data_IF_750398109282
#
_entry.id   IF_750398109282
#
_cell.length_a   1.000
_cell.length_b   1.000
_cell.length_c   1.000
_cell.angle_alpha   90.00
_cell.angle_beta   90.00
_cell.angle_gamma   90.00
#
_symmetry.space_group_name_H-M   'P 1'
#
loop_
_entity.id
_entity.type
_entity.pdbx_description
1 polymer ?
#
# COMPACT_ATOMS: atom_id res chain seq x y z
N UNK A 1 11.99 -8.06 -44.26
CA UNK A 1 12.70 -8.03 -43.86
C UNK A 1 12.52 -7.47 -42.46
N UNK A 2 12.13 -7.44 -41.35
CA UNK A 2 11.47 -7.46 -40.47
C UNK A 2 12.13 -7.07 -39.28
N UNK A 3 12.83 -5.91 -39.08
CA UNK A 3 13.60 -5.55 -37.51
C UNK A 3 12.98 -5.91 -36.23
N UNK A 4 13.41 -6.97 -36.30
CA UNK A 4 12.69 -7.77 -34.37
C UNK A 4 12.71 -6.75 -33.90
N UNK A 5 12.29 -6.12 -32.37
CA UNK A 5 12.63 -4.87 -31.27
C UNK A 5 14.16 -5.67 -30.65
N UNK A 6 14.93 -4.15 -30.45
CA UNK A 6 16.58 -4.50 -30.62
C UNK A 6 16.47 -5.42 -29.33
N UNK A 7 16.95 -6.52 -29.97
CA UNK A 7 17.54 -8.00 -28.74
C UNK A 7 18.57 -7.11 -27.47
N UNK A 8 18.58 -5.57 -27.40
CA UNK A 8 20.09 -4.88 -27.13
C UNK A 8 20.43 -5.88 -25.21
N UNK A 9 19.19 -6.42 -24.78
CA UNK A 9 19.68 -6.87 -23.57
C UNK A 9 19.89 -8.38 -23.36
N UNK A 10 19.77 -9.23 -24.55
CA UNK A 10 20.04 -10.25 -24.72
C UNK A 10 21.90 -10.50 -24.92
N UNK A 11 22.31 -9.11 -25.24
CA UNK A 11 23.48 -9.09 -25.86
C UNK A 11 24.53 -9.40 -24.34
N UNK A 12 23.83 -9.31 -22.91
CA UNK A 12 24.43 -9.83 -21.79
C UNK A 12 24.60 -11.46 -21.67
N UNK A 13 23.77 -11.94 -22.45
CA UNK A 13 24.08 -13.30 -22.40
C UNK A 13 24.71 -13.81 -23.46
N UNK A 14 24.71 -13.32 -24.67
CA UNK A 14 25.85 -13.36 -25.63
C UNK A 14 27.07 -13.32 -24.91
N UNK A 15 27.02 -12.05 -24.15
CA UNK A 15 28.79 -11.26 -23.99
C UNK A 15 29.57 -12.66 -23.38
N UNK A 16 30.69 -12.51 -23.27
CA UNK A 16 31.85 -13.51 -22.04
C UNK A 16 31.84 -12.59 -20.90
N UNK A 17 32.05 -13.43 -19.96
CA UNK A 17 32.64 -13.26 -18.20
C UNK A 17 33.23 -11.46 -18.54
N UNK A 18 33.96 -11.57 -19.16
CA UNK A 18 34.37 -9.85 -18.82
C UNK A 18 33.69 -8.82 -19.47
N UNK A 19 32.80 -8.91 -20.42
CA UNK A 19 32.34 -8.30 -20.86
C UNK A 19 30.58 -7.86 -19.78
N UNK A 20 30.36 -8.84 -19.50
CA UNK A 20 29.41 -9.04 -18.36
C UNK A 20 29.41 -8.19 -17.19
N UNK A 21 30.62 -8.57 -16.74
CA UNK A 21 31.58 -7.60 -14.81
C UNK A 21 31.13 -6.59 -15.67
N UNK A 22 31.00 -5.50 -16.51
CA UNK A 22 30.91 -4.13 -17.32
C UNK A 22 29.20 -4.36 -17.08
N UNK A 23 28.88 -4.78 -17.68
CA UNK A 23 27.10 -5.00 -17.25
C UNK A 23 26.59 -4.97 -16.01
N UNK A 24 27.04 -5.99 -15.36
CA UNK A 24 26.64 -6.09 -13.78
C UNK A 24 27.39 -5.18 -12.56
N UNK A 25 28.10 -4.21 -13.12
CA UNK A 25 29.31 -2.64 -12.41
C UNK A 25 27.56 -1.52 -13.26
N UNK A 26 26.87 -1.92 -13.94
CA UNK A 26 25.78 -1.17 -14.19
C UNK A 26 24.53 -0.60 -13.20
N UNK A 27 24.41 0.74 -13.09
CA UNK A 27 23.71 0.54 -11.92
C UNK A 27 22.24 0.96 -12.91
N UNK A 28 21.56 -0.56 -13.39
CA UNK A 28 20.39 -0.24 -14.03
C UNK A 28 19.41 -1.37 -13.23
N UNK A 29 18.28 -1.73 -13.30
CA UNK A 29 17.48 -2.28 -12.72
C UNK A 29 17.32 -3.57 -13.52
N UNK A 30 17.58 -4.75 -12.44
CA UNK A 30 17.79 -6.32 -12.79
C UNK A 30 16.33 -6.40 -13.48
N UNK A 31 16.35 -6.55 -14.67
CA UNK A 31 14.90 -6.79 -15.56
C UNK A 31 14.85 -8.52 -16.50
N UNK A 32 14.15 -9.29 -15.43
CA UNK A 32 13.71 -10.49 -15.68
C UNK A 32 12.87 -10.68 -16.71
N UNK A 33 13.15 -10.67 -17.76
CA UNK A 33 12.49 -10.96 -19.16
C UNK A 33 11.79 -12.41 -19.32
N UNK A 34 12.56 -12.97 -18.82
CA UNK A 34 12.12 -14.57 -19.34
C UNK A 34 10.62 -15.07 -19.16
N UNK A 35 9.69 -14.33 -17.76
CA UNK A 35 8.75 -15.00 -17.88
C UNK A 35 7.35 -14.28 -19.50
N UNK A 36 8.01 -13.17 -19.67
CA UNK A 36 7.34 -12.65 -21.03
C UNK A 36 7.72 -13.13 -21.61
N UNK A 37 8.78 -13.34 -22.15
CA UNK A 37 9.22 -13.74 -23.41
C UNK A 37 9.26 -15.25 -23.92
N UNK A 38 9.08 -16.01 -22.84
CA UNK A 38 8.44 -17.38 -22.64
C UNK A 38 6.85 -17.68 -23.01
N UNK A 39 6.33 -16.70 -22.57
CA UNK A 39 4.60 -16.41 -22.87
C UNK A 39 4.52 -16.33 -24.49
N UNK A 40 5.14 -14.96 -24.51
CA UNK A 40 5.43 -14.68 -26.23
C UNK A 40 5.95 -15.74 -27.50
N UNK A 41 7.12 -16.85 -26.54
CA UNK A 41 7.32 -17.93 -27.83
C UNK A 41 6.76 -18.66 -27.60
N UNK A 42 6.07 -18.95 -26.34
CA UNK A 42 4.78 -20.36 -26.79
C UNK A 42 3.30 -20.53 -27.47
N UNK A 43 3.03 -18.33 -27.29
CA UNK A 43 2.57 -18.05 -28.38
C UNK A 43 2.41 -18.46 -29.43
N UNK A 44 3.69 -17.62 -29.98
CA UNK A 44 4.27 -17.72 -31.22
C UNK A 44 4.38 -19.37 -31.91
N UNK A 45 5.01 -20.14 -31.10
CA UNK A 45 4.68 -21.72 -31.37
C UNK A 45 3.29 -22.27 -32.26
N UNK A 46 2.44 -21.89 -30.96
CA UNK A 46 1.35 -22.49 -31.44
C UNK A 46 0.60 -21.98 -32.51
N UNK A 47 1.17 -20.83 -32.99
CA UNK A 47 0.64 -20.54 -34.34
C UNK A 47 1.39 -21.02 -35.66
N UNK A 48 1.31 -22.61 -36.14
CA UNK A 48 2.73 -22.83 -36.86
C UNK A 48 1.93 -22.97 -38.13
N UNK A 49 0.75 -22.13 -38.67
CA UNK A 49 0.45 -21.88 -39.99
C UNK A 49 0.50 -20.80 -40.66
N UNK A 50 1.40 -19.78 -41.19
CA UNK A 50 1.23 -18.41 -41.93
C UNK A 50 1.07 -19.05 -43.27
N UNK A 51 -0.40 -19.42 -43.25
CA UNK A 51 -1.20 -19.16 -44.48
C UNK A 51 -1.33 -17.89 -44.85
N UNK A 52 -1.35 -17.14 -46.51
CA UNK A 52 -1.12 -15.92 -46.91
C UNK A 52 -2.75 -14.88 -46.77
N UNK A 53 -3.15 -15.65 -45.65
CA UNK A 53 -4.57 -14.46 -44.89
C UNK A 53 -4.01 -14.55 -43.94
N UNK A 54 -3.42 -15.06 -43.01
CA UNK A 54 -3.23 -14.70 -41.73
C UNK A 54 -2.40 -13.61 -40.95
N UNK A 55 -3.35 -12.44 -40.03
CA UNK A 55 -2.76 -11.92 -39.93
C UNK A 55 -1.90 -11.96 -38.47
N UNK A 56 -0.95 -11.45 -38.03
CA UNK A 56 -0.51 -10.95 -36.79
C UNK A 56 -0.81 -11.09 -35.33
N UNK A 57 -2.01 -9.69 -36.10
CA UNK A 57 -3.25 -9.48 -35.33
C UNK A 57 -4.23 -10.19 -34.24
N UNK A 58 -4.19 -11.39 -35.01
CA UNK A 58 -5.61 -12.84 -35.27
C UNK A 58 -4.43 -13.86 -34.38
N UNK A 59 -3.59 -14.00 -34.00
CA UNK A 59 -2.52 -14.91 -33.73
C UNK A 59 -2.63 -15.25 -31.86
N UNK A 60 -3.29 -13.82 -31.10
CA UNK A 60 -3.36 -14.12 -29.97
C UNK A 60 -5.27 -15.16 -29.43
N UNK A 61 -6.15 -14.94 -30.95
CA UNK A 61 -7.28 -15.27 -30.76
C UNK A 61 -7.59 -16.78 -31.09
N UNK A 62 -6.47 -16.92 -32.03
CA UNK A 62 -6.19 -18.40 -32.25
C UNK A 62 -5.24 -19.16 -31.18
N UNK A 63 -4.81 -18.88 -30.80
CA UNK A 63 -4.18 -19.64 -29.58
C UNK A 63 -4.86 -20.58 -29.18
N UNK A 64 -4.40 -22.08 -28.64
CA UNK A 64 -5.13 -22.93 -28.51
C UNK A 64 -5.71 -23.06 -27.19
N UNK A 65 -5.01 -21.82 -26.32
CA UNK A 65 -4.95 -21.61 -24.72
C UNK A 65 -4.87 -19.81 -24.54
N UNK A 66 -5.83 -19.01 -25.14
CA UNK A 66 -5.72 -17.86 -25.43
C UNK A 66 -5.37 -17.21 -23.59
N UNK A 67 -6.75 -17.53 -23.04
CA UNK A 67 -6.64 -17.16 -21.33
C UNK A 67 -5.41 -17.12 -20.26
N UNK A 68 -4.74 -18.25 -20.57
CA UNK A 68 -3.16 -17.98 -20.40
C UNK A 68 -2.20 -17.19 -19.99
N UNK A 69 -2.07 -16.35 -21.74
CA UNK A 69 -1.51 -15.26 -21.79
C UNK A 69 -2.48 -13.83 -21.70
N UNK A 70 -3.59 -13.59 -21.31
CA UNK A 70 -4.62 -12.70 -21.28
C UNK A 70 -3.62 -11.59 -20.51
N UNK A 71 -2.85 -11.84 -19.47
CA UNK A 71 -2.07 -11.37 -18.72
C UNK A 71 -0.54 -10.54 -18.74
N UNK A 72 -0.36 -10.92 -20.18
CA UNK A 72 1.13 -10.69 -21.24
C UNK A 72 1.60 -9.16 -21.05
N UNK A 73 0.01 -7.92 -21.48
CA UNK A 73 -0.01 -6.77 -21.56
C UNK A 73 0.66 -6.45 -19.88
N UNK A 74 -0.18 -6.66 -19.31
CA UNK A 74 -0.10 -5.97 -17.49
C UNK A 74 1.16 -6.85 -17.37
N UNK A 75 1.53 -7.91 -17.07
CA UNK A 75 2.87 -8.22 -17.03
C UNK A 75 4.17 -7.42 -17.60
N UNK A 76 4.17 -7.08 -19.27
CA UNK A 76 5.29 -6.38 -19.57
C UNK A 76 5.03 -4.68 -19.16
N UNK A 77 4.05 -4.38 -18.72
CA UNK A 77 4.08 -3.23 -18.39
C UNK A 77 4.29 -2.72 -17.18
N UNK A 78 4.42 -3.48 -15.72
CA UNK A 78 4.34 -4.13 -14.40
C UNK A 78 5.99 -4.16 -14.77
N UNK A 79 6.51 -4.13 -15.42
CA UNK A 79 7.97 -4.82 -15.11
C UNK A 79 8.92 -4.15 -16.04
N UNK A 80 8.34 -3.17 -16.94
CA UNK A 80 8.78 -2.18 -17.81
C UNK A 80 9.65 -2.82 -19.25
N UNK A 81 8.96 -4.21 -19.61
CA UNK A 81 9.56 -4.67 -20.69
C UNK A 81 8.50 -4.41 -22.31
N UNK A 82 9.28 -3.00 -22.81
CA UNK A 82 8.14 -2.16 -23.28
C UNK A 82 8.51 -2.70 -24.88
N UNK A 83 9.20 -3.95 -25.32
CA UNK A 83 9.68 -4.50 -26.27
C UNK A 83 8.20 -6.04 -26.61
N UNK A 84 8.80 -6.80 -25.40
CA UNK A 84 7.64 -7.66 -25.25
C UNK A 84 6.24 -7.15 -25.09
N UNK A 85 5.77 -5.90 -24.61
CA UNK A 85 4.60 -5.12 -24.20
C UNK A 85 4.01 -4.80 -25.85
N UNK A 86 5.34 -3.61 -26.87
CA UNK A 86 5.20 -3.49 -28.27
C UNK A 86 4.82 -5.32 -28.75
N UNK A 87 5.77 -5.99 -28.91
CA UNK A 87 5.58 -7.46 -29.66
C UNK A 87 3.72 -8.20 -29.18
N UNK A 88 3.37 -8.12 -27.64
CA UNK A 88 2.17 -8.98 -27.43
C UNK A 88 1.26 -8.11 -28.13
N UNK A 89 1.15 -6.49 -28.28
CA UNK A 89 0.64 -5.88 -29.20
C UNK A 89 -0.26 -6.45 -30.54
N UNK A 90 1.14 -6.17 -31.14
CA UNK A 90 0.97 -6.54 -32.40
C UNK A 90 0.95 -8.30 -33.47
N UNK A 91 1.04 -9.11 -31.87
CA UNK A 91 0.21 -10.02 -31.81
C UNK A 91 -1.28 -10.60 -31.84
N UNK A 92 -1.83 -8.95 -30.97
CA UNK A 92 -2.86 -9.18 -30.96
C UNK A 92 -3.56 -9.47 -29.12
N UNK A 93 -3.23 -9.02 -28.25
CA UNK A 93 -2.96 -9.62 -26.68
C UNK A 93 -3.79 -8.17 -26.50
N UNK A 94 -4.93 -8.55 -25.71
CA UNK A 94 -6.06 -7.47 -25.03
C UNK A 94 -4.89 -6.36 -24.03
N UNK A 95 -5.54 -5.56 -24.12
CA UNK A 95 -5.05 -4.87 -22.84
C UNK A 95 -5.49 -4.65 -21.97
N UNK A 96 -6.50 -5.10 -21.46
CA UNK A 96 -7.34 -5.88 -20.79
C UNK A 96 -7.76 -6.54 -21.00
N UNK A 97 -7.89 -7.62 -19.85
CA UNK A 97 -8.35 -9.30 -20.02
C UNK A 97 -9.73 -9.38 -19.52
N UNK A 98 -10.42 -8.36 -18.45
CA UNK A 98 -11.64 -8.02 -18.19
C UNK A 98 -12.30 -9.35 -16.77
N UNK A 99 -13.21 -9.10 -16.30
CA UNK A 99 -14.15 -9.50 -15.00
C UNK A 99 -14.29 -10.51 -15.99
N UNK A 100 -13.79 -11.57 -16.26
CA UNK A 100 -14.53 -13.32 -15.82
C UNK A 100 -14.32 -13.74 -14.46
N UNK A 101 -15.60 -12.89 -13.39
CA UNK A 101 -15.65 -13.73 -12.47
C UNK A 101 -16.72 -15.04 -12.66
N UNK A 102 -15.96 -16.11 -12.30
CA UNK A 102 -15.95 -17.32 -11.93
C UNK A 102 -15.91 -18.19 -10.97
N UNK A 103 -15.81 -18.00 -9.72
CA UNK A 103 -15.80 -19.16 -8.89
C UNK A 103 -13.97 -19.73 -8.07
N UNK A 104 -13.42 -18.90 -7.55
CA UNK A 104 -12.16 -19.12 -6.72
C UNK A 104 -12.17 -17.72 -5.90
N UNK A 105 -11.70 -18.90 -4.80
CA UNK A 105 -11.45 -17.33 -3.42
C UNK A 105 -10.77 -16.63 -3.63
N UNK A 106 -10.26 -15.43 -3.63
CA UNK A 106 -9.38 -14.73 -4.16
C UNK A 106 -8.79 -14.31 -5.51
N UNK A 107 -9.05 -13.68 -6.04
CA UNK A 107 -8.78 -13.16 -7.13
C UNK A 107 -7.43 -11.78 -7.11
N UNK A 108 -6.27 -11.95 -7.35
CA UNK A 108 -5.51 -11.04 -8.03
C UNK A 108 -5.73 -9.82 -9.52
N UNK A 109 -6.64 -9.48 -9.32
CA UNK A 109 -6.85 -8.45 -10.14
C UNK A 109 -5.89 -7.53 -10.76
N UNK A 110 -5.88 -8.26 -11.53
CA UNK A 110 -4.55 -7.28 -12.55
C UNK A 110 -5.05 -6.13 -13.47
N UNK A 111 -5.08 -5.02 -13.04
CA UNK A 111 -5.91 -3.50 -13.99
C UNK A 111 -5.04 -3.61 -15.19
N UNK A 112 -5.34 -2.76 -16.01
CA UNK A 112 -5.27 -2.45 -17.18
C UNK A 112 -3.01 -2.21 -17.73
N UNK A 113 -2.54 -2.53 -18.60
CA UNK A 113 -1.60 -1.92 -19.06
C UNK A 113 -1.07 -0.80 -18.47
N UNK A 114 -1.95 0.08 -18.47
CA UNK A 114 -1.64 1.53 -18.17
C UNK A 114 -1.72 1.45 -16.70
N UNK A 115 -2.75 0.87 -16.03
CA UNK A 115 -2.73 1.42 -14.64
C UNK A 115 -1.04 0.68 -13.66
N UNK A 116 -0.66 -0.69 -14.76
CA UNK A 116 0.08 -1.40 -13.84
C UNK A 116 1.58 -0.99 -14.42
N UNK A 117 2.32 -0.02 -15.58
CA UNK A 117 2.74 1.01 -15.76
C UNK A 117 2.91 2.19 -14.86
N UNK A 118 2.00 2.89 -14.34
CA UNK A 118 1.89 3.81 -13.93
C UNK A 118 1.94 3.40 -12.41
N UNK A 119 1.46 1.95 -11.54
CA UNK A 119 1.76 0.98 -10.24
C UNK A 119 3.53 1.13 -10.58
N UNK A 120 3.83 0.74 -11.58
CA UNK A 120 5.90 0.35 -11.16
C UNK A 120 6.77 1.89 -12.18
N UNK A 121 5.87 2.92 -12.61
CA UNK A 121 6.89 4.03 -12.86
C UNK A 121 7.13 3.90 -14.29
N UNK A 122 6.89 2.83 -14.94
CA UNK A 122 7.47 2.44 -16.24
C UNK A 122 7.03 3.40 -17.24
N UNK A 123 7.33 4.39 -17.15
CA UNK A 123 6.92 5.72 -18.07
C UNK A 123 6.36 5.32 -19.45
N UNK A 124 7.90 5.01 -20.18
CA UNK A 124 7.79 4.38 -21.43
C UNK A 124 6.82 3.54 -22.24
N UNK A 125 6.14 2.34 -21.39
CA UNK A 125 5.43 1.08 -21.30
C UNK A 125 3.95 1.81 -21.05
N UNK A 126 3.85 3.12 -20.25
CA UNK A 126 2.66 4.30 -20.23
C UNK A 126 2.17 4.47 -21.35
N UNK A 127 3.19 5.67 -22.09
CA UNK A 127 3.19 6.50 -22.76
C UNK A 127 2.59 5.23 -24.18
N UNK A 128 3.34 4.13 -24.31
CA UNK A 128 2.85 3.22 -25.48
C UNK A 128 1.76 2.52 -25.60
N UNK A 129 1.12 2.16 -23.84
CA UNK A 129 -0.13 1.24 -23.59
C UNK A 129 -1.23 2.33 -24.13
N UNK A 130 -1.00 3.69 -23.94
CA UNK A 130 -1.93 4.69 -24.24
C UNK A 130 -2.14 4.81 -25.65
N UNK A 131 -1.22 5.60 -26.43
CA UNK A 131 -0.90 5.60 -28.26
C UNK A 131 -1.76 4.81 -28.36
N UNK A 132 -1.80 3.35 -27.99
CA UNK A 132 -2.01 2.23 -28.94
C UNK A 132 -3.75 1.60 -28.52
N UNK A 133 -4.10 2.65 -27.75
CA UNK A 133 -5.44 2.04 -27.37
C UNK A 133 -6.07 1.77 -26.27
N UNK A 134 -5.10 1.75 -25.01
CA UNK A 134 -5.21 0.86 -23.67
C UNK A 134 -5.87 2.06 -22.83
N UNK A 135 -6.82 2.07 -22.40
CA UNK A 135 -7.83 3.18 -21.77
C UNK A 135 -7.09 3.52 -20.36
N UNK A 136 -7.46 5.34 -19.96
CA UNK A 136 -7.18 5.07 -19.11
C UNK A 136 -7.98 4.29 -17.50
N UNK A 137 -7.67 4.07 -16.59
CA UNK A 137 -8.58 3.58 -15.61
C UNK A 137 -8.56 4.46 -14.36
N UNK A 138 -9.71 4.54 -13.30
CA UNK A 138 -9.56 5.75 -12.58
C UNK A 138 -8.61 6.03 -11.13
N UNK A 139 -7.92 4.11 -11.97
CA UNK A 139 -6.59 4.09 -10.53
C UNK A 139 -5.51 4.08 -11.18
N UNK A 140 -5.43 4.77 -12.43
CA UNK A 140 -4.18 5.16 -13.33
C UNK A 140 -3.20 6.04 -12.48
N UNK A 141 -3.78 7.51 -12.41
CA UNK A 141 -3.54 7.98 -11.38
C UNK A 141 -3.13 7.98 -10.06
N UNK A 142 -4.15 7.42 -9.38
CA UNK A 142 -3.68 7.15 -7.79
C UNK A 142 -2.83 5.99 -7.49
N UNK A 143 -2.50 4.80 -8.54
CA UNK A 143 -1.23 4.02 -8.09
C UNK A 143 0.19 4.79 -8.39
N UNK A 144 0.31 5.30 -9.64
CA UNK A 144 1.02 7.00 -9.61
C UNK A 144 1.42 7.51 -8.83
N UNK A 145 0.74 8.10 -7.91
CA UNK A 145 0.68 8.84 -6.77
C UNK A 145 0.97 8.04 -5.42
N UNK A 146 0.58 6.89 -5.76
CA UNK A 146 0.91 5.75 -4.38
C UNK A 146 2.09 5.33 -4.26
N UNK A 147 2.94 5.38 -5.29
CA UNK A 147 4.16 4.89 -5.97
C UNK A 147 5.35 5.83 -5.93
N UNK A 148 4.80 7.49 -5.80
CA UNK A 148 6.03 8.69 -6.05
C UNK A 148 6.28 8.69 -7.40
N UNK A 149 5.72 8.08 -8.48
CA UNK A 149 5.94 8.13 -10.02
C UNK A 149 5.23 9.51 -10.40
N UNK A 150 5.73 10.44 -9.95
CA UNK A 150 5.11 11.76 -10.71
C UNK A 150 5.18 12.28 -12.25
N UNK A 151 6.16 11.38 -12.93
CA UNK A 151 6.25 11.65 -14.40
C UNK A 151 5.14 10.92 -14.97
N UNK A 152 4.92 9.52 -14.46
CA UNK A 152 3.17 9.11 -15.00
C UNK A 152 1.99 9.48 -14.24
N UNK A 153 2.06 10.06 -13.13
CA UNK A 153 1.12 11.11 -13.03
C UNK A 153 0.87 11.88 -13.88
N UNK A 154 2.10 12.82 -14.12
CA UNK A 154 2.01 14.23 -15.08
C UNK A 154 1.38 14.23 -16.41
N UNK A 155 2.10 12.64 -17.10
CA UNK A 155 1.68 12.28 -18.32
C UNK A 155 0.33 11.64 -18.41
N UNK A 156 -0.14 10.78 -17.50
CA UNK A 156 -1.26 10.34 -17.29
C UNK A 156 -2.98 11.59 -17.60
N UNK A 157 -2.09 12.43 -15.80
CA UNK A 157 -3.42 13.86 -16.06
C UNK A 157 -3.23 14.27 -17.61
N UNK A 158 -2.29 14.90 -17.89
CA UNK A 158 -2.15 15.72 -19.50
C UNK A 158 -2.69 15.02 -20.77
N UNK A 159 -2.80 13.62 -20.42
CA UNK A 159 -3.51 12.85 -21.51
C UNK A 159 -5.68 12.93 -20.89
N UNK A 160 -5.68 13.29 -20.19
CA UNK A 160 -6.68 13.13 -19.74
C UNK A 160 -7.34 12.38 -18.88
N UNK A 161 -6.50 11.76 -18.29
CA UNK A 161 -6.96 10.19 -16.78
C UNK A 161 -7.25 12.02 -15.80
N UNK A 162 -8.51 11.42 -15.12
CA UNK A 162 -8.70 11.69 -14.13
C UNK A 162 -8.25 11.97 -12.81
N UNK A 163 -8.25 12.88 -11.75
CA UNK A 163 -7.84 12.92 -10.78
C UNK A 163 -9.27 12.59 -9.68
N UNK A 164 -8.59 11.52 -8.62
CA UNK A 164 -9.90 11.82 -7.63
C UNK A 164 -8.95 12.06 -6.54
N UNK A 165 -9.88 11.86 -5.24
CA UNK A 165 -10.02 11.95 -3.94
C UNK A 165 -8.24 10.72 -3.70
N UNK A 166 -8.50 9.34 -3.95
CA UNK A 166 -8.09 8.23 -3.74
C UNK A 166 -6.12 8.64 -4.30
N UNK A 167 -6.20 10.00 -5.43
CA UNK A 167 -4.96 10.67 -5.68
C UNK A 167 -3.97 11.08 -4.50
N UNK A 168 -4.63 12.34 -4.34
CA UNK A 168 -4.10 13.15 -3.03
C UNK A 168 -3.90 11.95 -1.81
N UNK A 169 -4.90 11.41 -1.39
CA UNK A 169 -4.46 10.55 0.07
C UNK A 169 -3.53 9.22 -0.15
N UNK A 170 -3.44 8.65 -1.31
CA UNK A 170 -2.32 7.61 -1.60
C UNK A 170 -1.05 8.03 -1.82
N UNK A 171 -1.07 9.26 -2.13
CA UNK A 171 0.62 10.13 -2.18
C UNK A 171 0.68 10.51 -0.75
N UNK A 172 -0.26 11.01 0.46
CA UNK A 172 -0.04 11.45 1.29
C UNK A 172 0.23 10.37 2.00
N UNK A 173 -0.74 8.85 1.86
CA UNK A 173 -0.30 7.94 3.04
C UNK A 173 1.50 7.44 2.62
N UNK A 174 1.71 7.39 1.52
CA UNK A 174 3.55 7.29 1.01
C UNK A 174 4.50 7.89 1.20
N UNK A 175 3.81 9.31 1.92
CA UNK A 175 4.60 10.37 1.58
C UNK A 175 5.30 11.42 0.40
N UNK A 176 4.95 10.81 -0.46
CA UNK A 176 5.09 11.22 -2.41
C UNK A 176 4.19 12.85 -2.13
N UNK A 177 5.19 13.79 -1.20
CA UNK A 177 4.57 15.18 -1.21
C UNK A 177 5.15 15.80 -2.90
N UNK A 178 5.49 15.67 -3.67
CA UNK A 178 5.79 16.09 -4.96
C UNK A 178 4.30 15.48 -5.74
N UNK A 179 3.91 14.73 -5.91
CA UNK A 179 2.78 13.76 -6.52
C UNK A 179 1.57 14.80 -5.82
N UNK A 180 1.62 14.85 -4.21
CA UNK A 180 0.40 15.64 -3.45
C UNK A 180 0.60 16.83 -4.26
N UNK A 181 1.50 17.77 -4.25
CA UNK A 181 1.37 19.13 -4.85
C UNK A 181 0.88 19.03 -5.98
N UNK A 182 1.49 17.90 -7.17
CA UNK A 182 0.83 18.43 -8.57
C UNK A 182 -0.72 18.01 -8.39
N UNK A 183 -0.77 16.92 -8.01
CA UNK A 183 -2.25 16.73 -8.00
C UNK A 183 -3.45 17.64 -7.10
N UNK A 184 -2.49 18.23 -6.30
CA UNK A 184 -3.46 19.40 -5.58
C UNK A 184 -3.35 20.89 -6.48
N UNK A 185 -2.29 21.01 -7.51
CA UNK A 185 -2.04 21.79 -8.18
C UNK A 185 -3.29 22.08 -9.75
N UNK A 186 -3.18 20.81 -9.61
CA UNK A 186 -4.17 20.15 -10.67
C UNK A 186 -5.65 19.99 -10.90
N UNK A 187 -5.80 20.39 -9.73
CA UNK A 187 -7.78 20.62 -9.09
C UNK A 187 -7.99 19.09 -8.94
N UNK A 188 -7.39 18.31 -8.43
CA UNK A 188 -7.47 17.31 -7.46
C UNK A 188 -8.13 17.40 -6.40
N UNK A 189 -9.59 16.36 -6.14
CA UNK A 189 -10.36 17.17 -4.43
C UNK A 189 -9.37 16.16 -3.49
N UNK A 190 -9.64 16.78 -2.30
CA UNK A 190 -8.98 15.81 -1.44
C UNK A 190 -10.04 15.71 -0.17
N UNK A 191 -9.78 14.91 0.83
CA UNK A 191 -10.86 14.49 1.92
C UNK A 191 -9.91 14.87 2.93
N UNK A 192 -10.80 14.70 4.33
CA UNK A 192 -10.13 14.03 5.51
C UNK A 192 -8.85 13.27 5.34
N UNK A 193 -9.39 12.23 4.87
CA UNK A 193 -8.64 11.27 4.11
C UNK A 193 -7.08 11.62 4.00
N UNK A 194 -6.93 12.87 3.18
CA UNK A 194 -5.69 12.82 2.98
C UNK A 194 -4.59 13.18 4.22
N UNK A 195 -4.98 13.95 5.67
CA UNK A 195 -4.47 14.48 6.56
C UNK A 195 -4.37 13.08 7.51
N UNK A 196 -5.57 12.30 7.49
CA UNK A 196 -5.19 11.14 8.16
C UNK A 196 -4.70 9.96 7.72
N UNK A 197 -4.04 10.01 6.34
CA UNK A 197 -3.12 8.73 5.62
C UNK A 197 -1.73 9.27 6.33
N UNK A 198 -1.72 10.48 5.74
CA UNK A 198 -0.37 11.44 6.21
C UNK A 198 0.25 10.71 7.77
N UNK A 199 -0.68 11.22 8.92
CA UNK A 199 -0.51 10.97 10.12
C UNK A 199 -0.44 9.51 10.44
N UNK A 200 -1.20 8.57 10.01
CA UNK A 200 -1.24 7.38 10.33
C UNK A 200 -0.09 7.01 9.24
N UNK A 201 1.01 7.25 8.77
CA UNK A 201 2.21 6.74 8.29
C UNK A 201 3.29 7.69 8.58
N UNK A 202 3.37 8.83 9.21
CA UNK A 202 4.22 9.71 9.68
C UNK A 202 4.52 10.27 8.59
N UNK A 203 4.25 10.44 7.82
CA UNK A 203 4.43 11.70 6.45
C UNK A 203 4.30 12.92 6.59
N UNK A 204 4.68 13.91 7.76
CA UNK A 204 4.86 15.02 8.30
C UNK A 204 4.79 16.31 7.31
N UNK A 205 5.81 15.74 6.60
CA UNK A 205 5.43 16.81 5.37
C UNK A 205 4.37 17.19 4.25
N UNK A 206 3.63 15.81 4.22
CA UNK A 206 2.31 15.71 3.25
C UNK A 206 1.23 16.12 4.43
N UNK A 207 1.21 15.85 5.37
CA UNK A 207 0.20 16.20 6.99
C UNK A 207 0.29 18.05 6.96
N UNK A 208 1.64 18.33 6.84
CA UNK A 208 1.98 20.20 7.01
C UNK A 208 1.35 20.80 5.81
N UNK A 209 1.94 20.29 4.50
CA UNK A 209 1.38 20.65 2.74
C UNK A 209 -0.09 20.79 2.76
N UNK A 210 -0.99 19.46 3.27
CA UNK A 210 -2.33 19.33 3.53
C UNK A 210 -2.92 20.20 3.98
N UNK A 211 -2.47 20.49 5.65
CA UNK A 211 -2.88 21.71 6.48
C UNK A 211 -3.02 23.17 5.84
N UNK A 212 -1.73 23.00 5.37
CA UNK A 212 -1.28 24.42 5.36
C UNK A 212 -2.09 25.03 4.03
N UNK A 213 -2.71 24.25 3.31
CA UNK A 213 -3.26 24.23 2.03
C UNK A 213 -4.85 24.09 2.58
N UNK A 214 -5.55 24.20 3.62
CA UNK A 214 -6.88 23.68 3.69
C UNK A 214 -7.43 22.30 3.95
N UNK A 215 -6.79 21.56 4.04
CA UNK A 215 -7.33 20.40 3.96
C UNK A 215 -8.31 20.07 5.31
N UNK A 216 -9.33 19.80 5.20
CA UNK A 216 -10.39 19.57 6.00
C UNK A 216 -9.44 18.18 6.81
N UNK A 217 -9.24 17.95 8.10
CA UNK A 217 -9.32 17.13 9.12
C UNK A 217 -10.33 16.63 10.40
N UNK A 218 -10.00 15.60 11.03
CA UNK A 218 -10.77 15.41 12.29
C UNK A 218 -9.96 14.59 13.10
N UNK A 219 -10.78 14.42 13.91
CA UNK A 219 -10.11 13.23 15.45
C UNK A 219 -9.25 12.11 14.91
N UNK A 220 -9.61 11.34 13.73
CA UNK A 220 -9.33 10.56 13.03
C UNK A 220 -7.64 10.84 12.90
N UNK A 221 -7.48 11.96 12.72
CA UNK A 221 -5.83 11.78 11.55
C UNK A 221 -5.10 12.17 13.45
N UNK A 222 -5.63 12.85 14.77
CA UNK A 222 -4.97 12.79 15.91
C UNK A 222 -4.98 10.79 16.08
N UNK A 223 -5.88 10.23 16.07
CA UNK A 223 -5.88 8.62 16.32
C UNK A 223 -5.11 7.79 15.38
N UNK A 224 -4.88 7.85 14.18
CA UNK A 224 -4.01 7.57 13.48
C UNK A 224 -2.99 7.40 13.58
N UNK A 225 -2.49 8.90 13.79
CA UNK A 225 -1.05 9.10 14.35
C UNK A 225 -0.40 8.57 15.97
N UNK A 226 -1.18 8.79 16.85
CA UNK A 226 -1.57 7.94 17.77
C UNK A 226 -1.40 6.54 17.85
N UNK A 227 -1.93 5.72 17.08
CA UNK A 227 -2.06 4.19 16.74
C UNK A 227 -0.79 4.25 16.00
N UNK A 228 0.10 4.40 15.22
CA UNK A 228 0.75 4.02 14.70
C UNK A 228 2.37 4.82 15.35
N UNK A 229 1.95 5.81 16.38
CA UNK A 229 3.60 6.11 17.27
C UNK A 229 4.63 7.44 16.76
N UNK A 230 3.38 7.95 15.38
CA UNK A 230 4.01 8.51 15.25
C UNK A 230 3.68 10.55 15.63
N UNK A 231 4.50 10.42 17.40
CA UNK A 231 4.49 11.39 17.84
C UNK A 231 4.68 12.93 17.16
N UNK A 232 5.17 13.16 16.40
CA UNK A 232 5.46 14.62 15.83
C UNK A 232 4.54 14.59 14.99
N UNK A 233 3.55 13.84 14.15
CA UNK A 233 2.02 13.58 13.52
C UNK A 233 1.40 14.29 14.56
N UNK A 234 1.17 13.85 15.38
CA UNK A 234 0.04 14.01 16.83
C UNK A 234 0.34 15.06 17.48
N UNK A 235 1.67 16.05 17.98
CA UNK A 235 1.86 16.88 18.27
C UNK A 235 1.71 18.12 17.33
N UNK A 236 1.93 18.10 16.09
CA UNK A 236 1.61 18.89 14.87
C UNK A 236 0.38 19.39 14.54
N UNK A 237 -0.84 17.95 14.49
CA UNK A 237 -1.91 18.06 14.50
C UNK A 237 -2.50 18.81 15.50
N UNK A 238 -2.55 18.49 16.66
CA UNK A 238 -2.73 18.86 17.89
C UNK A 238 -2.47 20.71 18.16
N UNK A 239 -1.34 20.88 17.62
CA UNK A 239 -1.15 22.58 18.05
C UNK A 239 -1.36 23.27 17.00
N UNK A 240 -2.05 22.44 15.81
CA UNK A 240 -2.83 23.30 14.63
C UNK A 240 -4.33 23.19 14.76
N UNK A 241 -4.95 22.90 15.72
CA UNK A 241 -6.22 22.49 15.93
C UNK A 241 -6.77 21.55 15.95
N UNK A 242 -6.29 20.18 15.72
CA UNK A 242 -6.96 19.07 14.93
C UNK A 242 -7.53 18.82 16.20
N UNK A 243 -8.79 18.09 16.63
CA UNK A 243 -9.52 17.78 17.47
C UNK A 243 -8.91 16.46 18.18
N UNK A 244 -9.10 16.01 19.13
CA UNK A 244 -9.08 14.56 19.53
C UNK A 244 -9.75 14.36 20.80
N UNK A 245 -10.02 12.58 21.20
CA UNK A 245 -10.87 12.47 22.14
C UNK A 245 -9.93 11.04 23.02
N UNK A 246 -11.17 10.16 23.76
CA UNK A 246 -10.36 9.41 24.91
C UNK A 246 -9.72 8.06 23.89
N UNK A 247 -10.30 8.05 22.68
CA UNK A 247 -9.97 7.39 21.39
C UNK A 247 -8.21 7.31 21.21
N UNK A 248 -7.77 8.42 21.21
CA UNK A 248 -6.25 8.92 20.89
C UNK A 248 -5.68 8.20 21.73
N UNK A 249 -5.56 8.26 23.66
CA UNK A 249 -4.96 8.03 24.61
C UNK A 249 -5.41 6.35 23.95
N UNK A 250 -6.70 5.87 23.90
CA UNK A 250 -7.00 4.47 24.15
C UNK A 250 -5.80 3.66 22.46
N UNK A 251 -5.85 4.42 21.65
CA UNK A 251 -5.34 3.59 20.86
C UNK A 251 -3.67 3.61 20.86
N UNK A 252 -3.41 4.93 21.35
CA UNK A 252 -1.46 4.72 21.66
C UNK A 252 -1.38 3.77 22.78
N UNK A 253 -2.67 3.31 23.77
CA UNK A 253 -1.70 2.61 24.87
C UNK A 253 -1.63 1.14 24.29
N UNK A 254 -2.97 0.72 23.12
CA UNK A 254 -3.65 -0.42 22.90
C UNK A 254 -2.08 -0.84 21.69
N UNK A 255 -1.50 0.04 21.41
CA UNK A 255 -0.97 -0.15 19.90
C UNK A 255 1.21 -0.24 21.32
N UNK A 256 1.09 0.27 22.11
CA UNK A 256 2.21 0.49 23.13
C UNK A 256 2.80 1.25 22.27
N UNK A 257 2.74 2.61 22.53
CA UNK A 257 3.10 3.97 21.76
C UNK A 257 3.16 4.97 22.79
N UNK A 258 4.28 4.39 24.22
CA UNK A 258 4.10 5.44 25.22
C UNK A 258 4.22 6.74 25.08
N UNK A 259 5.08 7.04 24.23
CA UNK A 259 4.92 8.50 24.01
C UNK A 259 3.96 9.53 23.27
N UNK A 260 3.16 8.75 22.43
CA UNK A 260 2.24 9.29 22.42
C UNK A 260 1.26 9.60 23.15
N UNK A 261 0.88 8.62 23.93
CA UNK A 261 -0.16 8.41 25.30
C UNK A 261 0.68 9.56 26.57
N UNK A 262 1.28 9.74 26.56
CA UNK A 262 2.15 10.95 27.59
C UNK A 262 1.83 11.93 26.88
N UNK A 263 2.14 12.10 25.77
CA UNK A 263 1.98 13.48 25.11
C UNK A 263 0.10 13.34 25.10
N UNK A 264 -0.43 13.21 24.86
CA UNK A 264 -1.57 13.48 24.30
C UNK A 264 -2.15 13.38 26.36
N UNK A 265 -1.69 12.97 26.89
CA UNK A 265 -2.53 12.80 28.48
C UNK A 265 -2.24 14.11 28.64
N UNK A 266 -0.88 14.82 28.92
CA UNK A 266 -0.18 15.70 29.51
C UNK A 266 -0.52 17.15 28.67
N UNK A 267 -1.21 16.83 27.66
CA UNK A 267 -1.76 18.29 26.99
C UNK A 267 -3.84 18.09 26.97
N UNK A 268 -3.96 17.39 27.55
CA UNK A 268 -5.46 17.41 28.29
C UNK A 268 -6.27 16.62 27.36
N UNK A 269 -5.62 15.65 26.74
CA UNK A 269 -6.74 14.24 26.32
C UNK A 269 -7.17 13.36 27.43
N UNK A 270 -8.69 13.33 27.09
CA UNK A 270 -9.16 12.49 27.99
C UNK A 270 -8.81 10.97 28.10
N UNK A 271 -9.29 10.36 29.24
CA UNK A 271 -9.04 9.11 28.66
C UNK A 271 -9.99 7.85 29.40
N UNK A 272 -10.23 7.07 29.15
CA UNK A 272 -11.39 5.69 29.72
C UNK A 272 -10.40 4.70 30.12
N UNK A 273 -11.40 3.83 30.99
CA UNK A 273 -11.22 2.99 31.25
C UNK A 273 -10.21 1.86 30.49
N UNK A 274 -10.56 2.29 29.30
CA UNK A 274 -9.80 1.58 27.88
C UNK A 274 -9.05 1.72 27.53
N UNK A 275 -8.35 2.56 28.22
CA UNK A 275 -6.88 2.64 28.12
C UNK A 275 -5.97 1.99 28.77
N UNK A 276 -6.12 1.33 30.39
CA UNK A 276 -5.96 0.86 30.95
C UNK A 276 -6.00 -0.99 30.29
N UNK A 277 -7.18 -0.93 29.86
CA UNK A 277 -7.65 -2.17 29.74
C UNK A 277 -7.14 -2.58 28.30
N UNK A 278 -7.22 -1.77 26.89
CA UNK A 278 -6.10 -2.19 25.66
C UNK A 278 -4.64 -2.25 26.19
N UNK A 279 -4.30 -1.58 26.78
CA UNK A 279 -2.59 -1.26 27.14
C UNK A 279 -2.51 -2.56 27.80
N UNK A 280 -3.11 -3.51 28.41
CA UNK A 280 -3.06 -4.46 29.71
C UNK A 280 -3.67 -6.11 28.49
N UNK A 281 -4.44 -5.27 27.61
CA UNK A 281 -5.20 -6.88 26.77
C UNK A 281 -3.84 -6.95 25.43
N UNK A 282 -3.42 -5.63 25.20
CA UNK A 282 -2.05 -6.64 23.93
C UNK A 282 -0.73 -6.23 24.28
N UNK A 283 -0.75 -6.44 25.74
CA UNK A 283 0.63 -6.65 26.89
C UNK A 283 1.66 -5.44 26.96
N UNK A 284 0.91 -4.23 26.77
CA UNK A 284 1.75 -3.34 26.42
C UNK A 284 2.08 -2.26 28.08
N UNK A 285 2.66 -3.30 28.65
CA UNK A 285 3.13 -2.78 30.30
C UNK A 285 3.14 -1.70 30.35
N UNK A 286 4.38 -0.85 30.09
CA UNK A 286 4.64 0.50 30.01
C UNK A 286 3.56 1.69 30.29
N UNK A 287 2.85 1.12 28.72
CA UNK A 287 1.53 2.07 28.96
C UNK A 287 0.43 1.94 29.85
N UNK A 288 0.33 0.96 30.40
CA UNK A 288 -0.52 0.22 31.53
C UNK A 288 0.35 0.87 32.92
N UNK A 289 1.55 1.23 33.07
CA UNK A 289 2.07 1.34 34.48
C UNK A 289 1.78 2.94 34.17
N UNK A 290 2.18 3.09 33.16
CA UNK A 290 1.94 5.02 32.95
C UNK A 290 0.64 5.57 33.45
N UNK A 291 -0.20 4.88 32.10
CA UNK A 291 -1.43 5.48 32.66
C UNK A 291 -2.41 4.89 34.52
N UNK A 292 -2.04 3.69 34.57
CA UNK A 292 -2.52 3.88 36.02
C UNK A 292 -1.63 4.66 37.15
N UNK A 293 -0.83 4.82 36.95
CA UNK A 293 -0.06 6.10 37.87
C UNK A 293 -0.75 7.12 37.47
N UNK A 294 -0.49 7.96 36.28
CA UNK A 294 -1.51 9.04 36.85
C UNK A 294 -3.02 8.99 36.90
N UNK A 295 -3.41 8.10 36.89
CA UNK A 295 -4.83 8.31 37.65
C UNK A 295 -6.12 7.51 36.72
N UNK A 296 -6.04 6.82 35.62
CA UNK A 296 -6.41 6.54 34.47
C UNK A 296 -6.85 5.34 35.24
N UNK A 297 -8.80 5.09 35.32
CA UNK A 297 -9.35 4.33 35.64
C UNK A 297 -8.98 2.74 35.07
N UNK A 298 -9.20 1.68 35.69
CA UNK A 298 -9.23 0.26 35.52
C UNK A 298 -10.57 -0.52 36.69
N UNK A 299 -10.88 -1.71 35.48
CA UNK A 299 -11.73 -2.83 36.35
C UNK A 299 -11.31 -3.90 35.80
N UNK A 300 -11.80 -5.09 36.37
CA UNK A 300 -11.40 -6.08 36.37
C UNK A 300 -11.69 -6.62 35.16
N UNK A 301 -11.30 -6.23 34.02
CA UNK A 301 -11.57 -6.85 32.94
C UNK A 301 -9.68 -6.36 32.19
N UNK A 302 -9.31 -5.38 32.77
CA UNK A 302 -8.26 -5.15 32.55
C UNK A 302 -6.92 -6.04 33.17
N UNK A 303 -7.14 -6.51 34.00
CA UNK A 303 -6.33 -7.65 34.61
C UNK A 303 -6.72 -9.50 33.89
N UNK A 304 -8.06 -9.25 33.74
CA UNK A 304 -8.79 -10.87 33.46
C UNK A 304 -7.85 -11.03 31.65
N UNK A 305 -8.30 -9.87 30.98
CA UNK A 305 -8.27 -9.90 29.59
C UNK A 305 -6.46 -9.83 29.35
N UNK A 306 -5.59 -9.40 30.30
CA UNK A 306 -4.38 -9.52 30.15
C UNK A 306 -3.74 -10.92 30.62
N UNK A 307 -4.18 -11.73 31.34
CA UNK A 307 -3.80 -13.10 31.71
C UNK A 307 -4.65 -14.01 30.17
N UNK A 308 -5.60 -13.84 30.03
CA UNK A 308 -6.66 -14.61 29.13
C UNK A 308 -5.69 -14.63 27.63
N UNK A 309 -4.76 -13.28 27.40
CA UNK A 309 -4.07 -13.24 25.98
C UNK A 309 -2.69 -13.66 26.66
N UNK A 310 -2.11 -14.29 27.70
CA UNK A 310 -0.91 -14.46 27.97
C UNK A 310 0.08 -13.22 28.42
N UNK A 311 -0.55 -12.23 28.30
CA UNK A 311 0.30 -11.07 29.15
C UNK A 311 0.40 -10.94 30.52
N UNK A 312 1.43 -12.17 30.78
CA UNK A 312 1.76 -12.21 32.89
C UNK A 312 2.35 -10.75 33.13
N UNK A 313 3.40 -10.37 32.75
CA UNK A 313 3.32 -9.02 33.21
C UNK A 313 2.59 -7.98 33.65
N UNK A 314 1.84 -7.67 32.71
CA UNK A 314 0.91 -7.12 33.04
C UNK A 314 -0.23 -7.62 34.27
N UNK A 315 -0.96 -8.34 33.68
CA UNK A 315 -1.50 -9.24 34.62
C UNK A 315 -0.98 -9.23 36.16
N UNK A 316 0.36 -9.42 36.73
CA UNK A 316 1.18 -9.73 37.72
C UNK A 316 0.88 -8.09 38.30
N UNK A 317 1.32 -6.89 37.28
CA UNK A 317 1.28 -5.80 37.47
C UNK A 317 -0.55 -5.44 37.77
N UNK A 318 -1.18 -5.76 37.32
CA UNK A 318 -2.79 -5.57 37.57
C UNK A 318 -2.94 -5.72 39.06
N UNK A 319 -2.47 -7.48 39.46
CA UNK A 319 -2.76 -7.96 40.18
C UNK A 319 -2.21 -7.18 42.05
N UNK A 320 -0.54 -7.08 41.76
CA UNK A 320 -0.28 -6.58 42.71
C UNK A 320 -0.18 -4.89 42.82
N UNK A 321 -1.36 -3.70 42.24
CA UNK A 321 -1.61 -2.77 42.71
C UNK A 321 -3.13 -2.69 42.18
N UNK A 322 -4.06 -3.58 42.91
CA UNK A 322 -5.15 -4.10 43.12
C UNK A 322 -5.88 -3.35 42.02
N UNK A 323 -5.87 -4.31 40.87
CA UNK A 323 -7.21 -4.21 39.97
C UNK A 323 -8.27 -5.06 40.29
N UNK A 324 -9.86 -4.44 40.49
CA UNK A 324 -10.85 -5.21 40.93
C UNK A 324 -10.76 -6.78 40.01
N UNK A 325 -11.35 -7.58 40.69
CA UNK A 325 -11.87 -9.06 40.43
C UNK A 325 -12.75 -9.29 41.16
N UNK A 326 -13.26 -10.53 40.36
CA UNK A 326 -14.41 -10.99 40.96
C UNK A 326 -13.75 -12.23 41.14
N UNK A 327 -14.49 -12.86 42.28
CA UNK A 327 -13.69 -14.41 42.79
C UNK A 327 -14.35 -15.68 41.62
N UNK A 328 -15.40 -15.67 41.13
CA UNK A 328 -16.20 -16.41 40.11
C UNK A 328 -14.86 -16.67 38.87
N UNK A 329 -14.45 -15.18 38.39
CA UNK A 329 -13.25 -14.90 37.63
C UNK A 329 -12.06 -14.92 37.64
N UNK A 330 -11.78 -14.93 39.18
CA UNK A 330 -10.33 -16.25 39.26
C UNK A 330 -10.26 -17.29 39.69
N UNK A 331 -11.18 -18.14 39.86
CA UNK A 331 -11.61 -19.83 39.71
C UNK A 331 -11.88 -20.01 38.41
N UNK A 332 -11.99 -19.33 37.66
CA UNK A 332 -12.24 -19.52 36.25
C UNK A 332 -10.77 -19.31 35.32
N UNK A 333 -9.98 -18.23 35.85
CA UNK A 333 -8.46 -18.33 35.40
C UNK A 333 -7.36 -19.46 35.68
N UNK A 334 -7.69 -19.41 36.77
CA UNK A 334 -6.59 -20.53 38.24
C UNK A 334 -7.06 -21.90 37.19
N UNK A 335 -8.01 -22.13 37.08
CA UNK A 335 -8.26 -23.79 36.21
C UNK A 335 -7.31 -23.67 34.87
N UNK A 336 -7.54 -21.91 34.22
CA UNK A 336 -6.64 -22.09 33.17
C UNK A 336 -4.91 -22.88 32.68
N UNK A 337 -4.30 -22.08 33.92
CA UNK A 337 -3.17 -22.77 34.10
C UNK A 337 -2.61 -24.37 34.52
N UNK A 338 -3.65 -25.07 34.25
CA UNK A 338 -3.43 -26.79 34.17
C UNK A 338 -3.16 -26.90 32.53
N UNK A 339 -4.12 -26.17 31.71
CA UNK A 339 -3.80 -26.87 30.28
C UNK A 339 -2.83 -25.96 29.27
N UNK A 340 -1.50 -26.07 29.78
CA UNK A 340 -0.47 -25.94 28.76
C UNK A 340 0.43 -26.59 29.21
#
# INVERSE_FOLDING_TARGET
MYELPSLLKTAYHACNKIDRARYDLLRTPDVDLRPCCESLFELLKADRNLDENNSMETMYSRSPTPRRYRKLCESAALYGHLDCLKLARVIGVPWDSGLEIIGHPEPMIFGSACEMAALSGNLECLEYAWENGCLWSDRTCSNAALNGHLDCLVYARENGCTLDESTCSNAALHGHLECLRYARDNGCPWSKLTCTNAARNGQMDCLRYARENRCEWDKDTCDAAAQNGHLNCLIYARENGCEWDNDTCKVAASNGHLNCLVYARENGCEWSRDTCYEAAKEGHLNCLIYAHQNGCPWDQWTGIYAKLRGHIDCWNYALKNGCPWVESTYNMISSMDYLC
#
